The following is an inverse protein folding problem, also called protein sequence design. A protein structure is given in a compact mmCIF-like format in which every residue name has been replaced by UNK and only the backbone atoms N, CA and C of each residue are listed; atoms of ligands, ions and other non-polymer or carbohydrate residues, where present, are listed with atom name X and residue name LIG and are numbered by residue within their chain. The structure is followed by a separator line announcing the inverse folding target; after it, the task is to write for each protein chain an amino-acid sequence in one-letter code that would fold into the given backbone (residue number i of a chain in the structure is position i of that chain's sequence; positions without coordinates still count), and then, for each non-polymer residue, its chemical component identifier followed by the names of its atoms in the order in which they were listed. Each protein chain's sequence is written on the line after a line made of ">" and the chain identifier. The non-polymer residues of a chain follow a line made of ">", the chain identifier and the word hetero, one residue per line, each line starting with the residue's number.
data_IF_332449465418
#
_entry.id   IF_332449465418
#
_cell.length_a   1.000
_cell.length_b   1.000
_cell.length_c   1.000
_cell.angle_alpha   90.00
_cell.angle_beta   90.00
_cell.angle_gamma   90.00
#
_symmetry.space_group_name_H-M   'P 1'
#
loop_
_entity.id
_entity.type
_entity.pdbx_description
1 polymer ?
#
# COMPACT_ATOMS: atom_id res chain seq x y z
N UNK A 1 -13.77 21.40 4.18
CA UNK A 1 -13.76 20.11 3.44
C UNK A 1 -12.71 19.98 4.50
N UNK A 2 -12.41 18.77 4.89
CA UNK A 2 -10.72 17.95 5.15
C UNK A 2 -10.95 16.63 3.89
N UNK A 3 -10.44 17.71 3.09
CA UNK A 3 -9.86 16.72 1.74
C UNK A 3 -8.53 15.59 2.30
N UNK A 4 -9.08 14.68 2.96
CA UNK A 4 -8.09 13.42 3.10
C UNK A 4 -8.22 12.92 1.89
N UNK A 5 -6.83 12.64 1.43
CA UNK A 5 -6.76 11.81 0.49
C UNK A 5 -5.99 10.25 1.39
N UNK A 6 -7.04 9.51 1.28
CA UNK A 6 -7.53 8.67 1.85
C UNK A 6 -6.64 6.99 1.02
N UNK A 7 -6.28 7.41 0.21
CA UNK A 7 -5.52 6.92 -0.73
C UNK A 7 -4.49 7.53 -1.56
N UNK A 8 -3.11 6.77 -1.85
CA UNK A 8 -1.87 7.53 -2.31
C UNK A 8 -1.69 6.20 -3.45
N UNK A 9 -1.40 6.96 -4.90
CA UNK A 9 -0.48 6.10 -5.49
C UNK A 9 0.53 5.79 -5.54
N UNK A 10 1.30 4.48 -5.63
CA UNK A 10 2.55 3.77 -5.35
C UNK A 10 3.57 4.91 -6.03
N UNK A 11 3.09 5.38 -7.20
CA UNK A 11 3.79 6.51 -8.13
C UNK A 11 3.92 8.11 -7.47
N UNK A 12 2.58 7.99 -6.36
CA UNK A 12 2.66 9.21 -6.02
C UNK A 12 3.53 9.24 -4.77
N UNK A 13 3.81 8.19 -3.67
CA UNK A 13 4.55 8.11 -2.98
C UNK A 13 6.13 7.62 -3.30
N UNK A 14 6.32 7.27 -4.28
CA UNK A 14 8.17 7.08 -4.67
C UNK A 14 8.45 8.61 -4.97
N UNK A 15 7.47 9.65 -5.41
CA UNK A 15 7.42 10.36 -5.94
C UNK A 15 8.10 11.51 -4.63
N UNK A 16 7.68 11.42 -3.53
CA UNK A 16 7.20 11.69 -2.18
C UNK A 16 9.09 11.24 -1.21
N UNK A 17 9.38 10.31 -2.07
CA UNK A 17 10.05 9.22 -1.36
C UNK A 17 11.77 9.24 -1.61
N UNK A 18 12.23 9.56 -2.43
CA UNK A 18 13.34 9.22 -3.56
C UNK A 18 14.40 8.63 -2.81
N UNK A 19 14.66 8.37 -1.59
CA UNK A 19 15.11 7.60 -0.95
C UNK A 19 15.04 6.27 -0.62
N UNK A 20 13.72 5.82 -1.87
CA UNK A 20 13.48 4.62 -2.40
C UNK A 20 14.00 3.93 -2.98
N UNK A 21 15.17 2.86 -3.20
CA UNK A 21 15.82 2.73 -4.17
C UNK A 21 14.95 1.36 -4.51
N UNK A 22 15.23 0.98 -6.46
CA UNK A 22 14.70 -0.14 -6.65
C UNK A 22 15.57 -1.33 -6.19
N UNK A 23 16.07 -1.35 -5.27
CA UNK A 23 16.36 -2.49 -4.05
C UNK A 23 14.97 -2.68 -2.69
N UNK A 24 14.80 -1.58 -2.49
CA UNK A 24 13.76 -1.20 -1.56
C UNK A 24 12.18 -1.82 -1.85
N UNK A 25 12.32 -1.15 -3.06
CA UNK A 25 10.38 -1.29 -3.39
C UNK A 25 10.72 -2.96 -3.70
N UNK A 26 11.66 -3.43 -4.22
CA UNK A 26 11.51 -5.25 -4.40
C UNK A 26 11.55 -5.74 -3.11
N UNK A 27 12.11 -5.17 -2.07
CA UNK A 27 12.16 -6.20 -0.90
C UNK A 27 10.63 -5.54 -0.15
N UNK A 28 9.54 -4.22 -0.46
CA UNK A 28 8.68 -4.35 -0.06
C UNK A 28 7.42 -4.59 -0.54
N UNK A 29 7.25 -5.15 -2.02
CA UNK A 29 6.41 -5.32 -2.78
C UNK A 29 5.71 -6.91 -2.13
N UNK A 30 6.76 -7.83 -1.82
CA UNK A 30 5.84 -8.75 -1.39
C UNK A 30 4.95 -8.93 -0.15
N UNK A 31 5.57 -7.40 0.76
CA UNK A 31 5.09 -7.08 2.40
C UNK A 31 3.81 -5.92 2.04
N UNK A 32 3.86 -5.51 0.91
CA UNK A 32 2.46 -4.48 0.39
C UNK A 32 1.58 -5.52 -0.08
N UNK A 33 1.74 -6.61 -0.77
CA UNK A 33 1.18 -7.69 -1.06
C UNK A 33 0.36 -8.42 -0.08
N UNK A 34 0.94 -8.71 1.00
CA UNK A 34 0.29 -9.73 2.00
C UNK A 34 -0.40 -8.83 3.08
N UNK A 35 -0.14 -7.48 3.40
CA UNK A 35 -1.17 -6.79 3.66
C UNK A 35 -2.61 -6.32 3.47
N UNK A 36 -2.44 -6.26 1.71
CA UNK A 36 -3.69 -5.89 0.94
C UNK A 36 -4.39 -7.45 1.00
N UNK A 37 -3.84 -8.55 1.12
CA UNK A 37 -4.42 -10.12 1.06
C UNK A 37 -4.92 -10.25 2.25
N UNK A 38 -4.22 -9.84 3.43
CA UNK A 38 -5.05 -9.76 4.71
C UNK A 38 -6.27 -9.05 4.95
N UNK A 39 -6.12 -7.67 4.19
CA UNK A 39 -7.09 -6.50 4.27
C UNK A 39 -8.23 -7.61 3.31
N UNK A 40 -7.89 -7.81 2.15
CA UNK A 40 -8.93 -8.37 1.46
C UNK A 40 -9.47 -9.63 2.22
N UNK A 41 -8.96 -10.75 2.92
CA UNK A 41 -9.56 -11.84 3.88
C UNK A 41 -10.30 -11.35 4.95
N UNK A 42 -10.24 -10.10 5.54
CA UNK A 42 -10.49 -9.25 7.03
C UNK A 42 -12.07 -8.85 5.86
N UNK A 43 -12.27 -8.10 5.45
CA UNK A 43 -13.32 -7.75 4.28
C UNK A 43 -14.11 -8.84 4.61
N UNK A 44 -13.72 -10.01 3.46
CA UNK A 44 -14.14 -10.86 3.10
C UNK A 44 -15.12 -11.91 4.42
N UNK A 45 -14.17 -12.11 5.47
CA UNK A 45 -14.65 -12.32 6.66
C UNK A 45 -15.75 -11.53 6.98
N UNK A 46 -16.18 -10.81 7.02
CA UNK A 46 -17.44 -9.59 7.90
C UNK A 46 -18.47 -9.46 6.60
N UNK A 47 -18.27 -10.53 5.61
CA UNK A 47 -19.27 -10.77 4.87
C UNK A 47 -19.95 -11.66 5.02
N UNK A 48 -20.02 -12.62 5.91
CA UNK A 48 -20.35 -14.09 6.23
C UNK A 48 -20.89 -14.02 7.50
#
# INVERSE_FOLDING_TARGET
>A
MITTKYYQTWAEYLADHPEISAKEEKAMAPVMQGYEDRFFDFIMYLCI
#
